data_IF_103849454243
#
_entry.id   IF_103849454243
#
_cell.length_a   1.000
_cell.length_b   1.000
_cell.length_c   1.000
_cell.angle_alpha   90.00
_cell.angle_beta   90.00
_cell.angle_gamma   90.00
#
_symmetry.space_group_name_H-M   'P 1'
#
loop_
_entity.id
_entity.type
_entity.pdbx_description
1 polymer ?
#
# COMPACT_ATOMS: atom_id res chain seq x y z
N UNK A 1 6.39 -27.93 11.79
CA UNK A 1 5.62 -26.87 12.10
C UNK A 1 4.81 -26.13 11.66
N UNK A 2 3.64 -25.87 11.64
CA UNK A 2 3.38 -24.78 10.78
C UNK A 2 3.59 -23.32 11.32
N UNK A 3 3.88 -22.34 10.57
CA UNK A 3 4.13 -20.72 10.81
C UNK A 3 2.66 -20.18 10.84
N UNK A 4 2.93 -19.17 12.12
CA UNK A 4 1.41 -18.44 12.01
C UNK A 4 0.92 -18.05 10.83
N UNK A 5 -0.23 -18.57 10.52
CA UNK A 5 -0.91 -18.40 9.30
C UNK A 5 -2.27 -17.86 9.49
N UNK A 6 -2.58 -17.15 8.96
CA UNK A 6 -4.51 -16.56 8.76
C UNK A 6 -5.17 -17.67 7.64
N UNK A 7 -6.21 -18.36 8.22
CA UNK A 7 -6.81 -19.81 6.96
C UNK A 7 -7.62 -19.12 6.40
N UNK A 8 -8.19 -18.22 6.65
CA UNK A 8 -9.10 -17.56 5.59
C UNK A 8 -8.05 -17.26 4.15
N UNK A 9 -6.79 -16.92 4.12
CA UNK A 9 -6.00 -16.62 3.34
C UNK A 9 -6.51 -17.74 2.31
N UNK A 10 -6.28 -18.83 2.49
CA UNK A 10 -6.99 -20.48 2.10
C UNK A 10 -8.57 -20.04 1.21
N UNK A 11 -9.22 -20.31 2.10
CA UNK A 11 -10.73 -20.27 2.40
C UNK A 11 -10.96 -19.19 1.28
N UNK A 12 -10.74 -17.80 0.98
CA UNK A 12 -10.78 -16.67 0.41
C UNK A 12 -10.34 -16.88 -1.17
N UNK A 13 -9.10 -17.32 -0.99
CA UNK A 13 -8.63 -18.10 -2.15
C UNK A 13 -9.22 -19.27 -2.98
N UNK A 14 -9.70 -19.95 -2.58
CA UNK A 14 -10.67 -20.97 -3.03
C UNK A 14 -12.13 -20.63 -3.65
N UNK A 15 -12.66 -19.23 -3.18
CA UNK A 15 -13.62 -18.94 -3.66
C UNK A 15 -13.48 -18.21 -4.65
N UNK A 16 -12.38 -17.76 -4.54
CA UNK A 16 -12.18 -16.82 -6.10
C UNK A 16 -11.79 -17.52 -6.68
N UNK A 17 -10.70 -18.56 -7.14
CA UNK A 17 -10.91 -19.50 -8.01
C UNK A 17 -12.01 -20.41 -8.61
N UNK A 18 -12.89 -20.22 -7.58
CA UNK A 18 -14.51 -21.26 -7.96
C UNK A 18 -14.99 -20.02 -8.75
N UNK A 19 -14.47 -18.77 -8.40
CA UNK A 19 -15.52 -17.76 -9.22
C UNK A 19 -14.82 -17.51 -10.56
N UNK A 20 -13.79 -17.43 -10.78
CA UNK A 20 -12.86 -17.56 -12.01
C UNK A 20 -13.08 -18.66 -12.79
N UNK A 21 -13.37 -20.05 -12.48
CA UNK A 21 -13.73 -21.12 -12.65
C UNK A 21 -15.01 -21.07 -13.25
N UNK A 22 -15.98 -20.50 -12.70
CA UNK A 22 -17.20 -19.69 -13.04
C UNK A 22 -17.51 -18.80 -14.21
N UNK A 23 -16.20 -17.94 -14.57
CA UNK A 23 -16.30 -17.21 -15.37
C UNK A 23 -15.67 -17.82 -16.86
N UNK A 24 -14.78 -18.58 -16.83
CA UNK A 24 -13.96 -19.56 -17.49
C UNK A 24 -12.92 -18.49 -17.63
N UNK A 25 -12.00 -18.43 -16.68
CA UNK A 25 -10.52 -18.34 -16.52
C UNK A 25 -10.57 -16.52 -16.76
N UNK A 26 -10.91 -15.78 -16.45
CA UNK A 26 -11.06 -14.48 -16.93
C UNK A 26 -9.90 -13.30 -16.23
N UNK A 27 -10.10 -14.14 -15.06
CA UNK A 27 -9.60 -13.36 -13.72
C UNK A 27 -7.87 -13.87 -13.85
N UNK A 28 -7.00 -12.51 -13.90
CA UNK A 28 -5.40 -12.72 -13.98
C UNK A 28 -5.02 -12.22 -12.31
N UNK A 29 -3.91 -13.14 -12.05
CA UNK A 29 -3.41 -13.57 -10.52
C UNK A 29 -3.33 -11.94 -9.96
N UNK A 30 -3.02 -11.26 -10.52
CA UNK A 30 -2.64 -9.55 -9.59
C UNK A 30 -3.83 -9.53 -9.23
N UNK A 31 -5.14 -9.75 -10.24
CA UNK A 31 -6.35 -9.26 -9.92
C UNK A 31 -7.11 -10.56 -8.73
N UNK A 32 -6.69 -11.75 -8.27
CA UNK A 32 -7.11 -12.43 -7.33
C UNK A 32 -6.31 -11.73 -5.81
N UNK A 33 -5.12 -11.34 -6.25
CA UNK A 33 -4.27 -10.74 -4.93
C UNK A 33 -5.43 -9.82 -4.25
N UNK A 34 -5.40 -8.67 -5.14
CA UNK A 34 -5.84 -7.50 -4.86
C UNK A 34 -7.84 -7.80 -4.62
N UNK A 35 -8.53 -9.00 -5.04
CA UNK A 35 -9.75 -9.29 -4.85
C UNK A 35 -9.71 -10.02 -3.06
N UNK A 36 -8.60 -11.13 -2.89
CA UNK A 36 -7.95 -11.74 -1.58
C UNK A 36 -8.09 -10.47 -0.71
N UNK A 37 -7.07 -9.35 -0.63
CA UNK A 37 -6.59 -8.31 0.11
C UNK A 37 -7.47 -7.49 0.48
N UNK A 38 -9.02 -7.18 -0.68
CA UNK A 38 -10.17 -6.26 0.02
C UNK A 38 -10.75 -7.32 0.83
N UNK A 39 -11.04 -8.44 0.63
CA UNK A 39 -11.89 -9.84 1.39
C UNK A 39 -11.40 -9.37 3.05
N UNK A 40 -9.72 -10.14 2.84
CA UNK A 40 -8.99 -10.26 4.23
C UNK A 40 -9.16 -8.89 4.81
N UNK A 41 -8.99 -7.94 4.52
CA UNK A 41 -9.26 -6.41 4.96
C UNK A 41 -10.55 -6.21 5.83
N UNK A 42 -11.65 -7.15 5.62
CA UNK A 42 -13.08 -6.75 6.07
C UNK A 42 -13.45 -7.82 6.72
N UNK A 43 -12.98 -8.70 6.89
CA UNK A 43 -13.14 -9.70 7.42
C UNK A 43 -12.37 -10.11 8.59
N UNK A 44 -12.89 -10.90 10.04
CA UNK A 44 -11.71 -11.28 11.33
C UNK A 44 -11.17 -12.16 10.53
N UNK A 45 -9.64 -11.51 11.37
CA UNK A 45 -8.69 -12.87 10.94
C UNK A 45 -8.35 -14.27 11.80
N UNK A 46 -8.65 -15.03 11.51
CA UNK A 46 -8.61 -16.60 11.61
C UNK A 46 -6.72 -17.39 11.85
N UNK A 47 -5.71 -16.98 12.82
CA UNK A 47 -5.14 -17.36 13.05
C UNK A 47 -4.48 -18.67 13.88
N UNK A 48 -3.50 -19.95 12.88
CA UNK A 48 -2.94 -20.70 13.11
C UNK A 48 -2.09 -21.14 13.27
N UNK A 49 -1.83 -22.33 14.56
CA UNK A 49 -0.17 -22.33 14.72
C UNK A 49 0.06 -23.79 14.54
N UNK A 50 -1.01 -25.11 14.25
CA UNK A 50 -1.07 -25.86 14.84
C UNK A 50 -2.33 -26.61 13.64
N UNK A 51 -1.74 -28.00 13.16
CA UNK A 51 -2.63 -28.92 12.05
C UNK A 51 -3.97 -29.19 13.06
N UNK A 52 -3.64 -29.54 14.38
CA UNK A 52 -5.16 -29.47 15.20
C UNK A 52 -6.12 -28.16 15.45
N UNK A 53 -5.24 -27.18 15.26
CA UNK A 53 -6.20 -25.93 15.34
C UNK A 53 -6.91 -25.63 13.80
N UNK A 54 -6.10 -25.83 12.58
CA UNK A 54 -6.50 -26.37 11.12
C UNK A 54 -8.27 -27.21 10.95
N UNK A 55 -7.39 -28.24 11.53
CA UNK A 55 -8.72 -29.40 11.66
C UNK A 55 -10.05 -28.65 12.16
N UNK A 56 -9.80 -28.40 13.62
CA UNK A 56 -11.38 -28.09 14.21
C UNK A 56 -11.63 -26.42 13.11
N UNK A 57 -10.88 -25.47 12.92
CA UNK A 57 -11.84 -24.28 12.38
C UNK A 57 -11.80 -24.77 10.96
N UNK A 58 -11.02 -25.91 9.91
CA UNK A 58 -12.14 -26.26 8.35
C UNK A 58 -13.16 -26.57 9.17
N UNK A 59 -13.68 -27.84 9.61
CA UNK A 59 -14.59 -28.37 9.94
C UNK A 59 -15.74 -27.50 10.25
N UNK A 60 -15.46 -26.61 11.43
CA UNK A 60 -16.10 -25.60 11.47
C UNK A 60 -16.99 -24.70 10.48
N UNK A 61 -15.51 -24.11 9.97
CA UNK A 61 -16.12 -22.90 8.94
C UNK A 61 -16.45 -23.39 7.20
N UNK A 62 -16.06 -24.38 7.01
CA UNK A 62 -16.12 -24.97 5.51
C UNK A 62 -17.42 -25.41 5.59
N UNK A 63 -17.94 -26.47 6.52
CA UNK A 63 -19.04 -26.58 6.28
C UNK A 63 -20.56 -25.22 7.08
N UNK A 64 -19.72 -24.36 7.08
CA UNK A 64 -21.10 -23.13 7.57
C UNK A 64 -20.76 -22.45 6.26
N UNK A 65 -22.32 -22.66 5.29
CA UNK A 65 -23.00 -22.33 4.35
C UNK A 65 -23.42 -20.96 4.34
N UNK A 66 -23.77 -20.21 5.52
CA UNK A 66 -24.24 -18.84 6.03
C UNK A 66 -22.81 -18.26 6.05
N UNK A 67 -21.46 -18.39 6.11
CA UNK A 67 -19.92 -18.03 6.45
C UNK A 67 -19.52 -18.11 4.50
N UNK A 68 -19.77 -18.77 4.20
CA UNK A 68 -18.85 -19.09 3.23
C UNK A 68 -20.11 -17.79 2.10
N UNK A 69 -21.48 -18.13 2.15
CA UNK A 69 -21.77 -17.36 1.37
C UNK A 69 -21.59 -15.49 2.11
N UNK A 70 -21.16 -15.56 2.66
CA UNK A 70 -20.77 -13.98 3.36
C UNK A 70 -19.19 -13.68 2.11
N UNK A 71 -18.57 -14.56 2.69
CA UNK A 71 -17.48 -14.60 1.41
C UNK A 71 -17.76 -14.70 0.29
N UNK A 72 -18.83 -14.96 -0.04
CA UNK A 72 -19.01 -15.39 -1.69
C UNK A 72 -19.20 -13.33 -2.22
N UNK A 73 -20.24 -12.95 -1.23
CA UNK A 73 -21.00 -11.41 -1.26
C UNK A 73 -19.79 -10.71 -1.55
N UNK A 74 -18.48 -10.60 -0.79
CA UNK A 74 -17.32 -9.75 -0.08
C UNK A 74 -16.88 -10.07 -1.90
N UNK A 75 -16.52 -11.18 -2.14
CA UNK A 75 -15.77 -11.55 -3.39
C UNK A 75 -16.44 -10.72 -4.28
N UNK A 76 -17.65 -10.78 -4.17
CA UNK A 76 -18.43 -10.18 -5.83
C UNK A 76 -18.41 -8.51 -5.52
N UNK A 77 -18.83 -8.41 -4.17
CA UNK A 77 -18.42 -6.46 -4.32
C UNK A 77 -16.94 -6.04 -4.59
N UNK A 78 -15.89 -6.41 -4.34
CA UNK A 78 -14.53 -6.94 -5.03
C UNK A 78 -14.03 -6.49 -6.22
N UNK A 79 -15.20 -7.49 -6.56
CA UNK A 79 -14.88 -7.72 -8.17
C UNK A 79 -15.85 -6.50 -8.72
N UNK A 80 -16.81 -6.34 -8.44
CA UNK A 80 -17.02 -4.94 -9.16
C UNK A 80 -16.08 -3.51 -8.84
N UNK A 81 -15.38 -3.30 -8.07
CA UNK A 81 -14.02 -2.43 -7.49
C UNK A 81 -13.22 -3.04 -8.53
N UNK A 82 -12.21 -3.96 -8.23
CA UNK A 82 -11.06 -4.18 -9.36
C UNK A 82 -11.42 -4.38 -10.61
N UNK A 83 -12.50 -4.79 -11.21
CA UNK A 83 -12.90 -4.28 -12.57
C UNK A 83 -12.88 -2.98 -13.28
N UNK A 84 -12.40 -2.01 -12.14
CA UNK A 84 -12.14 -0.03 -12.52
C UNK A 84 -10.88 0.11 -12.81
N UNK A 85 -10.21 -0.45 -11.50
CA UNK A 85 -8.77 -0.48 -11.49
C UNK A 85 -7.94 -1.63 -12.41
N UNK A 86 -8.00 -1.38 -13.34
CA UNK A 86 -6.49 -2.07 -14.06
C UNK A 86 -5.55 -2.03 -13.73
N UNK A 87 -4.73 -2.56 -12.65
CA UNK A 87 -3.18 -2.86 -12.32
C UNK A 87 -2.78 -3.38 -13.13
N UNK A 88 -2.57 -2.55 -14.24
CA UNK A 88 -1.24 -2.87 -15.38
C UNK A 88 -0.16 -4.08 -14.59
N UNK A 89 -0.40 -5.13 -15.24
CA UNK A 89 0.70 -6.04 -14.56
C UNK A 89 2.27 -5.45 -15.24
N UNK A 90 2.87 -4.85 -14.19
CA UNK A 90 4.10 -4.38 -14.55
C UNK A 90 5.06 -3.94 -13.22
N UNK A 91 6.07 -5.11 -13.27
CA UNK A 91 7.19 -4.92 -13.03
C UNK A 91 7.76 -4.72 -11.74
N UNK A 92 7.16 -5.56 -10.82
CA UNK A 92 8.37 -5.14 -9.36
C UNK A 92 10.00 -4.87 -9.81
N UNK A 93 10.30 -3.51 -9.18
CA UNK A 93 11.32 -3.59 -10.08
C UNK A 93 12.75 -3.99 -8.80
N UNK A 94 13.26 -4.97 -10.36
CA UNK A 94 14.24 -6.07 -9.91
C UNK A 94 15.48 -5.33 -9.44
N UNK A 95 15.56 -4.87 -8.13
CA UNK A 95 16.77 -4.24 -7.49
C UNK A 95 17.87 -5.42 -7.27
N UNK A 96 18.55 -4.87 -7.64
CA UNK A 96 20.58 -5.47 -7.51
C UNK A 96 20.51 -6.01 -6.06
N UNK A 97 20.01 -7.30 -5.16
CA UNK A 97 20.19 -8.01 -4.41
C UNK A 97 21.37 -7.72 -4.19
N UNK A 98 22.97 -7.77 -4.46
CA UNK A 98 24.48 -7.49 -4.57
C UNK A 98 24.46 -6.57 -4.09
N UNK A 99 23.71 -5.24 -4.36
CA UNK A 99 24.29 -3.82 -4.00
C UNK A 99 23.40 -3.13 -2.47
N UNK A 100 24.11 -1.99 -1.85
CA UNK A 100 23.49 -1.63 -1.05
C UNK A 100 23.05 -0.41 -1.40
N UNK A 101 21.59 0.10 -1.08
CA UNK A 101 21.08 1.14 -1.43
C UNK A 101 20.47 1.87 -0.11
N UNK A 102 20.63 3.19 -0.11
CA UNK A 102 19.74 4.04 0.65
C UNK A 102 18.28 3.89 0.59
N UNK A 103 17.46 3.11 1.87
CA UNK A 103 16.07 2.62 1.91
C UNK A 103 15.50 4.31 2.61
N UNK A 104 14.52 4.85 1.73
CA UNK A 104 13.68 5.46 2.48
C UNK A 104 12.45 4.77 3.01
N UNK A 105 12.18 5.59 4.07
CA UNK A 105 10.42 5.45 4.69
C UNK A 105 9.56 6.21 3.60
N UNK A 106 8.49 5.37 3.83
CA UNK A 106 7.23 5.79 3.84
C UNK A 106 6.78 6.80 4.25
N UNK A 107 6.27 8.13 3.02
CA UNK A 107 6.14 9.13 3.43
C UNK A 107 4.69 9.49 3.41
N UNK A 108 4.07 9.74 4.58
CA UNK A 108 2.75 10.04 4.85
C UNK A 108 2.27 11.58 5.24
N UNK A 109 1.49 12.09 4.78
CA UNK A 109 1.17 13.45 5.63
C UNK A 109 -0.80 14.03 5.16
N UNK A 110 -1.06 14.87 5.25
CA UNK A 110 -2.17 15.45 5.36
C UNK A 110 -2.39 16.82 4.71
N UNK A 111 -3.67 17.30 3.98
CA UNK A 111 -3.36 18.46 3.80
C UNK A 111 -4.92 18.79 4.25
N UNK A 112 -5.44 19.97 5.03
CA UNK A 112 -6.07 20.67 6.02
C UNK A 112 -6.30 22.39 5.41
N UNK A 113 -7.22 22.13 4.65
CA UNK A 113 -7.98 23.87 4.66
C UNK A 113 -7.85 24.35 6.25
N UNK A 114 -7.03 25.86 6.35
CA UNK A 114 -6.67 26.70 7.39
C UNK A 114 -8.13 27.10 7.34
N UNK A 115 -8.70 27.46 6.46
CA UNK A 115 -10.41 27.86 6.28
C UNK A 115 -11.25 27.36 6.98
N UNK A 116 -11.68 26.43 6.26
CA UNK A 116 -12.53 25.27 7.26
C UNK A 116 -11.95 24.18 8.00
N UNK A 117 -10.95 23.83 7.95
CA UNK A 117 -10.45 22.78 8.90
C UNK A 117 -11.00 21.54 8.96
N UNK A 118 -11.46 21.17 7.21
CA UNK A 118 -11.58 20.15 6.85
C UNK A 118 -10.44 19.66 5.85
N UNK A 119 -10.44 18.30 5.48
CA UNK A 119 -9.36 18.27 4.36
C UNK A 119 -9.42 18.24 3.44
N UNK A 120 -9.02 18.75 2.12
CA UNK A 120 -8.62 19.34 0.73
C UNK A 120 -8.61 18.23 0.02
N UNK A 121 -9.17 18.35 -0.92
CA UNK A 121 -9.51 17.29 -2.18
C UNK A 121 -9.31 18.09 -3.13
N UNK A 122 -8.81 17.54 -4.70
CA UNK A 122 -8.61 17.77 -5.96
C UNK A 122 -6.94 18.65 -5.83
N UNK A 123 -6.64 18.53 -4.59
CA UNK A 123 -4.98 18.79 -4.53
C UNK A 123 -3.97 17.84 -5.29
N UNK A 124 -3.35 18.13 -5.72
CA UNK A 124 -2.35 16.94 -6.21
C UNK A 124 -0.86 17.62 -4.55
N UNK A 125 -0.43 16.30 -4.48
CA UNK A 125 1.06 16.53 -3.79
C UNK A 125 2.17 15.62 -4.38
N UNK A 126 3.16 16.42 -4.19
CA UNK A 126 4.44 16.43 -5.10
C UNK A 126 5.39 15.76 -4.69
N UNK A 127 6.15 14.92 -4.21
CA UNK A 127 7.89 14.33 -3.70
C UNK A 127 8.59 14.75 -4.60
N UNK A 128 9.45 15.41 -4.06
CA UNK A 128 11.33 15.75 -4.49
C UNK A 128 11.95 15.26 -3.64
N UNK A 129 13.14 14.56 -3.98
CA UNK A 129 14.34 14.13 -2.92
C UNK A 129 15.22 15.16 -4.24
N UNK A 130 16.80 15.69 -3.31
CA UNK A 130 17.48 16.26 -3.64
C UNK A 130 16.89 16.97 -5.21
N UNK A 131 15.79 18.04 -5.26
CA UNK A 131 14.88 18.66 -6.19
C UNK A 131 14.58 17.75 -6.94
N UNK A 132 14.86 16.24 -7.52
CA UNK A 132 14.19 15.94 -8.52
C UNK A 132 12.83 15.26 -7.95
N UNK A 133 11.90 15.13 -9.30
CA UNK A 133 10.96 14.62 -8.75
C UNK A 133 11.05 13.06 -8.40
N UNK A 134 10.61 12.43 -7.13
CA UNK A 134 10.82 10.49 -7.00
C UNK A 134 9.94 9.95 -7.83
N UNK A 135 10.86 8.80 -8.03
CA UNK A 135 10.41 7.83 -8.63
C UNK A 135 9.62 6.82 -7.21
N UNK A 136 8.61 6.30 -7.17
CA UNK A 136 8.20 5.47 -6.43
C UNK A 136 8.91 4.34 -6.52
N UNK A 137 8.74 3.39 -5.60
CA UNK A 137 9.09 2.00 -5.71
C UNK A 137 7.51 1.05 -6.38
N UNK A 138 6.77 1.02 -6.04
CA UNK A 138 5.47 0.17 -6.62
C UNK A 138 5.38 1.41 -7.28
N UNK A 139 4.64 0.42 -8.65
CA UNK A 139 3.55 1.17 -9.63
C UNK A 139 2.29 1.76 -9.41
N UNK A 140 1.58 1.35 -8.56
CA UNK A 140 0.54 1.83 -7.78
C UNK A 140 0.36 2.61 -7.27
N UNK A 141 1.91 3.29 -6.19
CA UNK A 141 2.19 4.78 -5.62
C UNK A 141 2.53 5.55 -7.11
N UNK A 142 1.95 6.75 -6.97
CA UNK A 142 1.86 7.61 -8.13
C UNK A 142 3.03 8.76 -7.34
N UNK A 143 3.73 9.60 -8.10
CA UNK A 143 4.19 10.78 -7.85
C UNK A 143 4.41 11.56 -9.00
N UNK A 144 2.99 12.46 -9.31
CA UNK A 144 1.72 13.01 -8.16
C UNK A 144 0.83 12.29 -7.62
N UNK A 145 0.67 12.56 -6.29
CA UNK A 145 -0.65 12.04 -5.65
C UNK A 145 -1.72 12.51 -6.22
N UNK A 146 -3.05 12.42 -6.41
CA UNK A 146 -4.25 13.89 -6.84
C UNK A 146 -4.89 13.31 -5.01
N UNK A 147 -5.51 14.24 -4.35
CA UNK A 147 -6.05 13.85 -3.22
C UNK A 147 -7.64 13.43 -3.46
N UNK A 148 -8.03 12.42 -3.56
CA UNK A 148 -9.38 12.36 -3.96
C UNK A 148 -10.31 12.19 -2.60
N UNK A 149 -11.59 12.71 -2.84
CA UNK A 149 -12.17 12.82 -2.24
C UNK A 149 -12.76 10.93 -1.09
N UNK A 150 -12.88 11.23 0.32
CA UNK A 150 -12.64 9.91 0.75
C UNK A 150 -11.27 9.59 1.21
N UNK A 151 -10.25 10.61 0.97
CA UNK A 151 -9.05 10.03 1.54
C UNK A 151 -8.54 10.90 2.35
N UNK A 152 -9.28 11.02 3.34
CA UNK A 152 -9.03 12.58 4.58
C UNK A 152 -8.18 13.40 4.12
N UNK A 153 -7.85 13.62 3.00
CA UNK A 153 -6.88 14.72 2.41
C UNK A 153 -5.58 13.93 2.35
N UNK A 154 -5.09 13.33 2.84
CA UNK A 154 -3.92 11.93 2.79
C UNK A 154 -3.41 11.72 1.06
N UNK A 155 -1.87 12.09 1.81
CA UNK A 155 -0.89 11.87 0.37
C UNK A 155 -0.42 10.50 1.50
N UNK A 156 0.28 9.68 0.71
CA UNK A 156 1.55 9.08 0.97
C UNK A 156 2.53 8.76 -0.21
N UNK A 157 3.94 8.41 -0.07
CA UNK A 157 4.72 8.06 -1.18
C UNK A 157 5.48 6.88 -0.49
N UNK A 158 6.06 6.02 -1.58
CA UNK A 158 6.89 5.04 -1.62
C UNK A 158 7.86 5.36 -1.78
N UNK A 159 9.12 6.15 -2.03
CA UNK A 159 10.01 6.48 -2.39
C UNK A 159 10.87 5.05 -2.74
N UNK A 160 11.34 5.36 -4.54
CA UNK A 160 12.43 3.92 -4.73
C UNK A 160 13.71 3.82 -4.23
N UNK A 161 14.08 2.95 -3.53
CA UNK A 161 15.62 3.03 -3.12
C UNK A 161 16.49 3.45 -3.77
N UNK A 162 17.52 4.72 -3.57
CA UNK A 162 18.59 4.88 -4.44
C UNK A 162 19.81 3.88 -3.83
N UNK A 163 20.82 3.79 -5.22
CA UNK A 163 21.90 2.78 -4.75
C UNK A 163 23.13 3.84 -4.03
N UNK A 164 23.72 3.20 -3.59
CA UNK A 164 24.76 3.54 -2.31
C UNK A 164 26.32 3.01 -3.00
N UNK A 165 27.07 3.34 -2.44
CA UNK A 165 28.71 3.12 -3.04
C UNK A 165 29.75 1.84 -2.75
N UNK A 166 28.50 1.67 -1.40
CA UNK A 166 29.03 0.86 0.38
C UNK A 166 27.86 0.53 1.03
N UNK A 167 27.66 -0.14 1.91
CA UNK A 167 27.10 -0.63 2.64
C UNK A 167 27.25 -0.21 4.11
N UNK A 168 26.60 0.86 4.67
CA UNK A 168 26.67 1.75 6.08
C UNK A 168 27.26 2.95 5.76
N UNK A 169 26.94 3.40 4.53
CA UNK A 169 27.88 4.94 3.77
C UNK A 169 26.41 5.38 4.65
N UNK A 170 26.47 6.68 5.29
CA UNK A 170 25.53 7.71 6.11
C UNK A 170 25.50 8.66 5.03
N UNK A 171 24.20 9.09 4.07
CA UNK A 171 23.96 10.74 3.67
C UNK A 171 22.71 11.14 3.59
N UNK A 172 22.87 12.62 3.72
CA UNK A 172 21.70 13.50 4.16
C UNK A 172 21.16 14.03 2.98
N UNK A 173 19.36 13.63 2.64
CA UNK A 173 18.87 13.99 1.50
C UNK A 173 17.67 15.05 1.82
N UNK A 174 17.73 15.97 0.95
CA UNK A 174 17.02 17.18 0.83
C UNK A 174 15.14 16.50 0.29
N UNK A 175 14.74 16.49 1.13
CA UNK A 175 12.87 16.07 1.07
C UNK A 175 12.46 17.68 0.74
N UNK A 176 12.12 17.65 0.06
CA UNK A 176 10.39 18.64 -0.47
C UNK A 176 9.30 18.09 -1.01
N UNK A 177 8.03 18.34 0.30
CA UNK A 177 6.65 18.17 -0.72
C UNK A 177 5.97 19.04 -0.85
N UNK A 178 5.32 19.11 -2.35
CA UNK A 178 4.85 20.27 -2.69
C UNK A 178 3.56 19.95 -2.60
N UNK A 179 2.63 21.04 -2.11
CA UNK A 179 1.36 21.16 -2.70
C UNK A 179 0.60 21.79 -3.63
N UNK A 180 -0.11 21.63 -4.65
CA UNK A 180 -1.11 22.45 -5.49
C UNK A 180 -2.05 22.24 -5.74
N UNK A 181 -2.97 23.43 -5.54
CA UNK A 181 -4.14 23.05 -5.94
C UNK A 181 -4.70 24.79 -6.74
N UNK A 182 -5.42 24.51 -7.78
CA UNK A 182 -5.67 26.07 -8.77
C UNK A 182 -4.49 27.05 -8.84
N UNK A 183 -3.27 26.39 -9.51
CA UNK A 183 -2.15 27.13 -9.48
C UNK A 183 -1.66 28.04 -8.25
N UNK A 184 -2.02 27.49 -6.62
CA UNK A 184 -1.53 28.02 -5.69
C UNK A 184 -0.34 26.78 -5.40
N UNK A 185 0.59 27.17 -4.91
CA UNK A 185 1.29 25.85 -4.11
C UNK A 185 1.87 26.41 -2.73
N UNK A 186 2.02 25.31 -2.12
CA UNK A 186 2.75 25.41 -0.42
C UNK A 186 3.59 23.94 -0.55
N UNK A 187 4.79 24.58 0.15
CA UNK A 187 5.95 23.78 0.09
C UNK A 187 6.21 23.09 1.61
N UNK A 188 6.93 22.31 2.21
CA UNK A 188 7.77 21.41 3.52
C UNK A 188 8.82 21.26 3.00
N UNK A 189 10.05 21.58 3.66
CA UNK A 189 11.37 20.98 3.31
C UNK A 189 11.39 20.03 4.88
N UNK A 190 12.27 19.20 4.55
CA UNK A 190 12.86 18.67 5.78
C UNK A 190 13.72 18.28 4.53
N UNK A 191 14.85 17.42 5.96
CA UNK A 191 16.19 16.60 6.04
C UNK A 191 16.28 15.15 6.56
N UNK A 192 15.94 14.18 5.45
CA UNK A 192 16.23 12.67 5.98
C UNK A 192 17.98 12.06 5.82
N UNK A 193 18.32 12.01 7.10
CA UNK A 193 19.98 11.27 6.94
C UNK A 193 19.53 9.97 6.92
N UNK A 194 19.78 8.96 6.11
CA UNK A 194 19.45 7.65 5.54
C UNK A 194 21.21 6.97 5.85
N UNK A 195 21.56 5.90 6.21
CA UNK A 195 22.24 5.02 6.48
C UNK A 195 21.72 3.76 5.28
N UNK A 196 22.60 3.53 4.04
CA UNK A 196 22.83 2.31 3.42
C UNK A 196 22.84 1.12 4.10
N UNK A 197 22.33 0.34 2.95
CA UNK A 197 22.14 -0.94 3.64
C UNK A 197 21.33 -2.06 2.51
N UNK A 198 21.35 -3.24 2.35
CA UNK A 198 21.01 -4.14 1.48
C UNK A 198 19.83 -4.27 1.58
N UNK A 199 18.95 -4.57 0.41
CA UNK A 199 17.30 -4.63 0.19
C UNK A 199 16.87 -6.21 0.84
N UNK A 200 17.91 -7.11 1.30
CA UNK A 200 17.36 -8.09 1.59
C UNK A 200 16.91 -7.77 3.20
N UNK A 201 17.63 -6.76 3.54
CA UNK A 201 17.40 -6.09 5.51
C UNK A 201 16.11 -5.56 5.51
N UNK A 202 15.70 -5.38 3.69
CA UNK A 202 14.45 -4.14 3.80
C UNK A 202 13.24 -5.10 4.16
N UNK A 203 13.06 -6.06 5.43
CA UNK A 203 12.09 -7.10 5.52
C UNK A 203 11.42 -5.87 6.23
N UNK A 204 10.08 -5.25 5.34
CA UNK A 204 9.29 -3.81 6.26
C UNK A 204 8.73 -4.26 6.99
N UNK A 205 9.22 -3.92 8.34
CA UNK A 205 8.30 -3.63 9.58
C UNK A 205 7.67 -2.34 9.29
N UNK A 206 6.29 -2.64 9.07
CA UNK A 206 5.62 -1.13 8.82
C UNK A 206 5.35 -0.28 9.82
N UNK A 207 5.71 -0.65 11.05
CA UNK A 207 5.68 0.00 11.85
C UNK A 207 7.40 0.81 12.15
N UNK A 208 8.20 0.51 11.82
CA UNK A 208 9.54 1.01 12.10
C UNK A 208 10.05 1.97 10.69
N UNK A 209 9.73 2.06 9.94
CA UNK A 209 9.67 2.62 8.04
C UNK A 209 8.75 3.79 7.68
N UNK A 210 8.47 4.76 8.35
CA UNK A 210 6.77 5.32 7.97
C UNK A 210 7.58 6.68 8.67
N UNK A 211 7.63 8.02 7.88
CA UNK A 211 7.66 9.09 8.04
C UNK A 211 6.47 9.96 7.85
N UNK A 212 6.20 10.22 9.45
CA UNK A 212 4.98 11.18 9.71
C UNK A 212 5.11 12.36 9.44
N UNK A 213 4.86 13.13 8.25
CA UNK A 213 5.17 14.41 8.09
C UNK A 213 3.84 15.37 8.72
N UNK A 214 4.39 16.47 9.47
CA UNK A 214 3.34 17.50 9.95
C UNK A 214 2.39 18.17 8.80
N UNK A 215 0.77 18.54 9.51
CA UNK A 215 -0.05 18.48 8.77
C UNK A 215 0.75 19.44 7.85
N UNK A 216 0.07 19.72 6.33
CA UNK A 216 -0.07 21.08 5.66
C UNK A 216 -1.30 22.08 6.06
N UNK A 217 -1.63 23.26 6.25
CA UNK A 217 -2.69 23.96 6.64
C UNK A 217 -2.41 24.78 5.75
N UNK A 218 -3.62 25.19 4.54
CA UNK A 218 -3.61 25.44 3.11
C UNK A 218 -4.51 26.36 3.20
N UNK A 219 -4.40 27.43 2.67
CA UNK A 219 -5.77 28.52 2.36
C UNK A 219 -6.37 28.19 1.11
N UNK A 220 -6.35 27.17 0.87
CA UNK A 220 -7.22 26.75 -0.22
C UNK A 220 -8.50 26.08 0.03
N UNK A 221 -9.73 26.67 -0.68
CA UNK A 221 -10.97 25.60 -0.55
C UNK A 221 -11.09 24.09 -0.55
N UNK A 222 -12.04 24.06 0.14
CA UNK A 222 -12.12 21.97 -0.04
C UNK A 222 -13.23 21.85 -1.01
#
# INVERSE_FOLDING_TARGET
MLELKNILEDVVMDVINDLDNSKQGTINQNQKVELASYVLNRIPPMYITSDRGFTNIVNKYKNDPQFLADIMIRVDEALKLVKKTSISAQNEQDFDKSKPYFIFPKIIGRVISSRSMMPVEDATAQLYINGKLSKMEFSDWNNPVILKKGDDGSYSFAPAPQPADSADQTTRFEIKIQIEKEGKIDSKFLSLELKSDFIQNLQIQFKENVLKVEDFYVAMES
#
